data_IF_051739982655
#
_entry.id   IF_051739982655
#
_cell.length_a   1.000
_cell.length_b   1.000
_cell.length_c   1.000
_cell.angle_alpha   90.00
_cell.angle_beta   90.00
_cell.angle_gamma   90.00
#
_symmetry.space_group_name_H-M   'P 1'
#
loop_
_entity.id
_entity.type
_entity.pdbx_description
1 polymer ?
#
# COMPACT_ATOMS: atom_id res chain seq x y z
N UNK A 1 -1.31 -7.66 -2.01
CA UNK A 1 0.44 -7.84 -2.55
C UNK A 1 -0.69 -8.66 -3.76
N UNK A 2 -0.92 -9.70 -3.23
CA UNK A 2 -1.02 -10.80 -4.52
C UNK A 2 -2.40 -10.18 -5.60
N UNK A 3 -2.87 -9.45 -5.47
CA UNK A 3 -4.10 -9.10 -6.26
C UNK A 3 -3.58 -8.10 -7.05
N UNK A 4 -2.58 -7.23 -6.66
CA UNK A 4 -2.25 -6.42 -7.35
C UNK A 4 -1.17 -6.77 -7.87
N UNK A 5 -0.03 -7.68 -7.81
CA UNK A 5 0.64 -8.59 -9.18
C UNK A 5 -0.36 -8.90 -10.12
N UNK A 6 -1.31 -9.51 -10.12
CA UNK A 6 -1.84 -9.82 -11.05
C UNK A 6 -2.48 -8.86 -11.89
N UNK A 7 -2.84 -7.72 -11.39
CA UNK A 7 -3.11 -6.67 -11.57
C UNK A 7 -1.98 -6.21 -12.29
N UNK A 8 -0.80 -5.83 -12.15
CA UNK A 8 0.16 -5.31 -12.82
C UNK A 8 0.68 -5.94 -13.90
N UNK A 9 0.75 -7.64 -13.92
CA UNK A 9 0.84 -8.27 -15.05
C UNK A 9 -0.27 -8.15 -15.99
N UNK A 10 -1.26 -7.69 -16.14
CA UNK A 10 -2.74 -7.58 -17.00
C UNK A 10 -2.49 -5.74 -17.47
N UNK A 11 -2.15 -5.07 -16.41
CA UNK A 11 -1.94 -3.81 -17.23
C UNK A 11 -0.91 -3.26 -17.99
N UNK A 12 -1.47 -2.60 -18.99
CA UNK A 12 -0.10 -2.13 -19.72
C UNK A 12 0.59 -0.59 -19.55
N UNK A 13 1.67 -1.60 -19.33
CA UNK A 13 2.77 -0.48 -18.31
C UNK A 13 2.97 -0.88 -17.08
N UNK A 14 3.95 0.01 -16.20
CA UNK A 14 4.08 0.00 -15.10
C UNK A 14 3.21 0.45 -14.06
N UNK A 15 2.29 -0.64 -12.98
CA UNK A 15 1.63 -0.13 -11.86
C UNK A 15 2.46 0.78 -10.89
N UNK A 16 3.83 0.25 -10.63
CA UNK A 16 4.44 1.25 -9.84
C UNK A 16 6.03 1.83 -9.86
N UNK A 17 6.25 1.78 -11.17
CA UNK A 17 7.49 2.37 -11.99
C UNK A 17 8.72 1.35 -11.04
N UNK A 18 9.57 2.40 -10.84
CA UNK A 18 10.80 1.69 -9.98
C UNK A 18 10.50 1.76 -8.60
N UNK A 19 9.51 2.42 -8.19
CA UNK A 19 9.43 2.01 -7.03
C UNK A 19 9.25 1.15 -6.05
N UNK A 20 9.71 0.55 -4.66
CA UNK A 20 9.52 -0.71 -4.25
C UNK A 20 8.17 -0.24 -3.23
N UNK A 21 6.84 -0.66 -3.54
CA UNK A 21 6.15 -0.38 -2.89
C UNK A 21 5.78 -1.80 -1.69
N UNK A 22 5.73 -1.87 -0.95
CA UNK A 22 5.07 -3.11 0.32
C UNK A 22 3.60 -2.91 0.60
N UNK A 23 2.74 -3.48 1.24
CA UNK A 23 1.28 -3.53 1.54
C UNK A 23 1.02 -4.83 2.42
N UNK A 24 -0.15 -4.79 3.15
CA UNK A 24 -0.61 -5.52 3.40
C UNK A 24 -2.21 -5.29 3.50
N UNK A 25 -3.45 -5.91 3.91
CA UNK A 25 -4.66 -6.03 3.79
C UNK A 25 -5.41 -7.37 3.53
N UNK A 26 -6.35 -7.91 4.33
CA UNK A 26 -6.71 -8.44 3.81
C UNK A 26 -7.95 -7.89 2.67
N UNK A 27 -8.22 -8.95 1.81
CA UNK A 27 -9.30 -8.55 0.38
C UNK A 27 -10.45 -9.38 0.62
N UNK A 28 -12.14 -8.61 0.52
CA UNK A 28 -13.04 -9.56 0.42
C UNK A 28 -13.36 -9.94 -1.25
N UNK A 29 -14.25 -10.10 -1.59
CA UNK A 29 -14.75 -10.43 -2.90
C UNK A 29 -15.11 -9.08 -3.22
N UNK A 30 -16.10 -8.47 -2.78
CA UNK A 30 -16.63 -7.16 -3.12
C UNK A 30 -15.30 -5.99 -3.41
N UNK A 31 -14.01 -6.43 -2.85
CA UNK A 31 -12.92 -5.75 -3.01
C UNK A 31 -12.20 -4.80 -1.89
N UNK A 32 -13.03 -5.24 -1.00
CA UNK A 32 -12.49 -4.20 -0.09
C UNK A 32 -11.66 -4.25 0.79
N UNK A 33 -10.83 -3.72 1.29
CA UNK A 33 -9.24 -4.24 2.44
C UNK A 33 -9.72 -4.20 3.24
N UNK A 34 -9.68 -5.24 4.59
CA UNK A 34 -9.92 -5.16 5.62
C UNK A 34 -8.16 -5.48 6.12
N UNK A 35 -8.92 -5.10 7.53
CA UNK A 35 -7.78 -4.54 8.58
C UNK A 35 -6.56 -5.80 8.90
N UNK A 36 -5.20 -5.64 9.39
CA UNK A 36 -4.49 -6.81 9.81
C UNK A 36 -4.19 -6.81 11.03
N UNK A 37 -3.48 -7.52 11.44
CA UNK A 37 -2.43 -7.78 13.14
C UNK A 37 -1.47 -7.12 12.91
N UNK A 38 -0.33 -6.44 13.39
CA UNK A 38 1.00 -6.49 13.70
C UNK A 38 1.27 -5.40 12.50
N UNK A 39 0.75 -4.09 12.04
CA UNK A 39 0.74 -3.24 11.14
C UNK A 39 1.98 -2.29 11.57
N UNK A 40 2.87 -2.56 13.29
CA UNK A 40 4.14 -2.17 13.03
C UNK A 40 5.24 -2.74 12.45
N UNK A 41 4.94 -3.50 12.87
CA UNK A 41 5.92 -5.15 12.85
C UNK A 41 6.28 -5.39 10.79
N UNK A 42 4.78 -5.25 10.71
CA UNK A 42 4.96 -5.41 8.74
C UNK A 42 5.88 -4.25 8.76
N UNK A 43 5.15 -2.92 8.84
CA UNK A 43 6.38 -1.79 8.27
C UNK A 43 7.37 -1.67 8.82
N UNK A 44 7.93 -1.81 9.59
CA UNK A 44 9.59 -2.24 10.30
C UNK A 44 10.15 -3.11 8.94
N UNK A 45 9.46 -4.28 9.30
CA UNK A 45 10.16 -5.57 7.88
C UNK A 45 9.99 -5.12 6.56
N UNK A 46 9.11 -4.25 5.77
CA UNK A 46 8.94 -3.89 5.02
C UNK A 46 10.03 -2.56 4.35
N UNK A 47 10.28 -1.60 5.45
CA UNK A 47 11.22 -0.87 5.58
C UNK A 47 12.52 -1.42 5.43
N UNK A 48 13.05 -1.92 6.40
CA UNK A 48 13.50 -3.30 6.11
C UNK A 48 14.43 -3.78 5.29
N UNK A 49 13.22 -4.12 4.25
CA UNK A 49 13.74 -4.71 2.97
C UNK A 49 13.48 -3.55 1.92
N UNK A 50 13.77 -2.65 1.90
CA UNK A 50 14.04 -1.07 1.36
C UNK A 50 12.70 -0.74 0.75
N UNK A 51 11.61 -1.28 1.34
CA UNK A 51 10.38 -0.35 1.03
C UNK A 51 10.36 1.11 1.32
N UNK A 52 10.34 2.11 0.03
CA UNK A 52 9.98 3.44 0.09
C UNK A 52 8.46 3.59 1.01
N UNK A 53 7.15 2.67 0.23
CA UNK A 53 5.80 3.32 0.38
C UNK A 53 5.39 1.99 0.72
N UNK A 54 4.64 1.64 1.94
CA UNK A 54 3.68 0.85 2.24
C UNK A 54 1.99 1.64 2.38
N UNK A 55 1.36 0.60 1.17
CA UNK A 55 -0.33 0.58 1.62
C UNK A 55 -0.69 0.19 2.46
N UNK A 56 -1.49 0.88 3.50
CA UNK A 56 -1.69 0.73 4.62
C UNK A 56 -3.87 0.69 4.46
N UNK A 57 -3.85 -0.57 5.02
CA UNK A 57 -5.65 -0.69 5.38
C UNK A 57 -6.19 0.60 6.12
N UNK A 58 -7.05 1.46 5.65
CA UNK A 58 -8.06 2.58 6.44
C UNK A 58 -8.01 2.17 7.72
N UNK A 59 -8.29 1.14 8.36
CA UNK A 59 -9.08 0.89 9.31
C UNK A 59 -7.52 0.48 10.24
N UNK A 60 -6.25 0.36 9.76
CA UNK A 60 -5.22 0.51 10.53
C UNK A 60 -4.38 1.46 10.61
N UNK A 61 -4.58 2.92 10.20
CA UNK A 61 -4.35 4.02 9.83
C UNK A 61 -3.79 4.62 10.97
N UNK A 62 -4.27 4.55 12.05
CA UNK A 62 -4.15 5.35 13.51
C UNK A 62 -3.09 4.40 14.41
N UNK A 63 -2.89 2.83 14.12
CA UNK A 63 -1.62 2.48 14.58
C UNK A 63 -0.67 2.39 13.90
N UNK A 64 -0.69 2.61 12.76
CA UNK A 64 0.27 2.90 11.27
C UNK A 64 0.83 4.38 11.88
N UNK A 65 0.41 5.22 11.96
CA UNK A 65 0.72 6.81 12.33
C UNK A 65 1.21 7.17 13.50
N UNK A 66 0.81 6.27 14.37
CA UNK A 66 1.57 5.86 15.87
C UNK A 66 3.34 5.35 15.93
N UNK A 67 3.67 4.58 14.27
CA UNK A 67 4.76 4.27 14.50
C UNK A 67 5.22 3.92 12.89
N UNK A 68 5.87 4.93 12.34
CA UNK A 68 6.04 5.05 11.23
C UNK A 68 7.90 5.34 10.73
N UNK A 69 8.11 4.12 10.03
CA UNK A 69 9.48 3.96 10.28
C UNK A 69 9.83 5.40 9.22
N UNK A 70 11.06 5.79 9.64
CA UNK A 70 11.99 7.10 8.96
C UNK A 70 12.11 6.83 6.74
N UNK A 71 11.70 7.24 6.57
CA UNK A 71 11.68 7.25 5.12
C UNK A 71 10.21 5.95 4.28
N UNK A 72 9.74 6.00 5.25
CA UNK A 72 8.22 4.66 4.65
C UNK A 72 7.17 5.83 4.41
N UNK A 73 6.55 5.91 3.51
CA UNK A 73 5.64 6.69 2.79
C UNK A 73 4.03 5.77 3.24
N UNK A 74 3.38 6.02 4.33
CA UNK A 74 1.92 5.34 4.26
C UNK A 74 0.96 5.85 2.92
N UNK A 75 0.21 5.21 2.62
CA UNK A 75 -0.29 4.97 1.63
C UNK A 75 -2.12 4.42 2.08
N UNK A 76 -2.95 5.25 2.51
CA UNK A 76 -4.33 5.07 3.25
C UNK A 76 -4.89 4.47 1.77
N UNK A 77 -5.55 3.04 2.02
CA UNK A 77 -6.48 2.05 1.00
C UNK A 77 -7.96 1.30 1.75
N UNK A 78 -9.08 1.74 1.09
CA UNK A 78 -10.02 1.45 1.44
C UNK A 78 -10.54 0.01 0.41
N UNK A 79 -10.64 0.04 -0.75
CA UNK A 79 -10.49 -1.15 -1.79
C UNK A 79 -9.37 -1.10 -2.47
N UNK A 80 -9.13 -2.48 -3.10
CA UNK A 80 -8.25 -2.95 -4.09
C UNK A 80 -8.00 -2.05 -5.57
N UNK A 81 -9.36 -1.17 -5.91
CA UNK A 81 -9.29 -0.26 -6.62
C UNK A 81 -8.86 0.79 -6.19
N UNK A 82 -8.71 1.37 -4.89
CA UNK A 82 -8.06 2.65 -4.38
C UNK A 82 -6.96 2.52 -4.40
N UNK A 83 -6.38 1.17 -4.09
CA UNK A 83 -4.68 0.74 -4.11
C UNK A 83 -4.43 1.12 -5.30
N UNK A 84 -4.72 0.43 -6.39
CA UNK A 84 -4.58 0.59 -7.95
C UNK A 84 -4.35 1.98 -8.48
N UNK A 85 -5.79 2.97 -7.54
CA UNK A 85 -5.76 4.03 -8.40
C UNK A 85 -4.58 5.50 -7.47
N UNK A 86 -4.35 4.95 -6.53
CA UNK A 86 -3.57 5.63 -5.62
C UNK A 86 -1.70 5.39 -6.02
N UNK A 87 -1.60 3.94 -6.68
CA UNK A 87 -0.40 3.54 -7.41
C UNK A 87 -0.51 4.38 -8.79
N UNK A 88 -1.09 4.52 -9.72
CA UNK A 88 -1.40 5.15 -10.75
C UNK A 88 -0.67 6.55 -10.16
N UNK A 89 -1.59 7.23 -9.56
CA UNK A 89 -1.10 9.01 -9.21
C UNK A 89 0.19 8.73 -8.17
N UNK A 90 0.57 8.04 -8.11
CA UNK A 90 2.09 7.83 -6.91
C UNK A 90 3.30 7.95 -8.36
N UNK A 91 2.82 7.13 -9.40
CA UNK A 91 3.84 6.78 -10.40
C UNK A 91 3.62 8.51 -11.33
N UNK A 92 2.20 9.05 -11.46
CA UNK A 92 2.34 9.88 -12.52
C UNK A 92 2.63 11.65 -11.65
N UNK A 93 3.17 11.17 -10.12
CA UNK A 93 3.45 12.51 -9.49
C UNK A 93 2.36 13.08 -8.57
N UNK A 94 1.36 12.32 -8.81
CA UNK A 94 0.07 13.53 -7.37
C UNK A 94 -0.32 13.10 -6.31
N UNK A 95 -0.99 13.80 -6.04
CA UNK A 95 -1.42 13.04 -4.32
C UNK A 95 -2.04 11.58 -4.07
N UNK A 96 -1.40 11.54 -2.98
CA UNK A 96 -2.05 10.30 -2.93
C UNK A 96 -2.54 10.13 -0.98
N UNK A 97 -4.00 9.28 -0.75
CA UNK A 97 -4.66 8.59 0.28
C UNK A 97 -3.02 8.80 1.00
N UNK A 98 -2.94 9.75 2.16
CA UNK A 98 -2.33 9.27 3.51
C UNK A 98 -2.79 9.28 4.64
N UNK A 99 -2.47 8.44 5.79
CA UNK A 99 -2.36 7.99 6.91
C UNK A 99 -1.66 9.53 7.42
#
# INVERSE_FOLDING_TARGET
>A
MFSLAVIDKLTTGDLVGSTFVAGTGTISVDGKVGAIGGITHKMAAARAAGATVFLVPAKNCYEAASDTPQGLRLVKVETLGQAVDALHAMTAGAPTPSC
#
